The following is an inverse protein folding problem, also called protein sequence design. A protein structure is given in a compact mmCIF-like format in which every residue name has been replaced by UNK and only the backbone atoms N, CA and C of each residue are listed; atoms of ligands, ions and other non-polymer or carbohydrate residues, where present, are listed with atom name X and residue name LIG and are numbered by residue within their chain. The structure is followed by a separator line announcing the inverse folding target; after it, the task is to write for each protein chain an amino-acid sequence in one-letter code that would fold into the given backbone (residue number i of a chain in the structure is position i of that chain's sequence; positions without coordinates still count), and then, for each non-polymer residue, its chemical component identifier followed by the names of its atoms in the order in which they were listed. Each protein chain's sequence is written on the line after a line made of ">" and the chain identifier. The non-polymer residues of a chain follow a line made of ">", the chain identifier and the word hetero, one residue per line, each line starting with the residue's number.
data_IF_395450578330
#
_entry.id   IF_395450578330
#
_cell.length_a   1.000
_cell.length_b   1.000
_cell.length_c   1.000
_cell.angle_alpha   90.00
_cell.angle_beta   90.00
_cell.angle_gamma   90.00
#
_symmetry.space_group_name_H-M   'P 1'
#
loop_
_entity.id
_entity.type
_entity.pdbx_description
1 polymer ?
#
# COMPACT_ATOMS: atom_id res chain seq x y z
N UNK A 1 -9.42 -55.49 19.31
CA UNK A 1 -10.56 -54.56 19.59
C UNK A 1 -9.93 -52.93 19.00
N UNK A 2 -10.47 -52.91 17.67
CA UNK A 2 -9.51 -51.35 16.95
C UNK A 2 -9.80 -50.57 17.50
N UNK A 3 -8.72 -49.83 17.28
CA UNK A 3 -8.86 -48.20 18.18
C UNK A 3 -9.46 -47.19 17.27
N UNK A 4 -9.76 -47.22 15.85
CA UNK A 4 -10.50 -46.81 15.33
C UNK A 4 -11.91 -47.00 15.99
N UNK A 5 -12.73 -48.00 16.28
CA UNK A 5 -14.07 -48.06 16.80
C UNK A 5 -14.01 -47.69 17.96
N UNK A 6 -13.61 -47.31 18.93
CA UNK A 6 -13.03 -46.34 20.13
C UNK A 6 -13.20 -45.21 19.96
N UNK A 7 -12.09 -44.71 18.91
CA UNK A 7 -12.33 -43.06 18.55
C UNK A 7 -13.06 -42.57 17.66
N UNK A 8 -13.98 -44.01 17.40
CA UNK A 8 -15.07 -43.14 16.64
C UNK A 8 -16.79 -43.34 17.63
N UNK A 9 -16.31 -44.28 19.03
CA UNK A 9 -17.49 -44.33 19.66
C UNK A 9 -17.42 -42.78 20.92
N UNK A 10 -16.14 -42.29 21.10
CA UNK A 10 -16.11 -41.48 21.62
C UNK A 10 -16.14 -39.83 20.73
N UNK A 11 -16.02 -40.03 19.32
CA UNK A 11 -16.71 -38.90 18.40
C UNK A 11 -18.10 -38.72 18.36
N UNK A 12 -18.53 -39.43 18.49
CA UNK A 12 -20.21 -40.03 18.69
C UNK A 12 -20.75 -39.16 19.93
N UNK A 13 -20.24 -39.23 20.94
CA UNK A 13 -20.49 -38.54 22.51
C UNK A 13 -20.30 -37.09 22.40
N UNK A 14 -19.53 -36.67 21.45
CA UNK A 14 -19.42 -35.10 21.26
C UNK A 14 -20.79 -34.03 20.60
N UNK A 15 -21.64 -33.60 21.86
CA UNK A 15 -22.79 -32.95 21.31
C UNK A 15 -22.35 -32.23 19.68
N UNK A 16 -23.59 -32.15 18.48
CA UNK A 16 -23.02 -31.56 17.85
C UNK A 16 -22.73 -30.22 17.74
N UNK A 17 -22.99 -29.42 18.67
CA UNK A 17 -22.92 -27.99 18.73
C UNK A 17 -21.16 -27.87 19.55
N UNK A 18 -20.51 -28.72 20.00
CA UNK A 18 -19.42 -28.94 19.94
C UNK A 18 -17.99 -28.70 19.01
N UNK A 19 -19.13 -29.53 17.94
CA UNK A 19 -18.27 -29.84 16.59
C UNK A 19 -18.15 -28.61 15.65
N UNK A 20 -19.27 -27.71 15.95
CA UNK A 20 -19.18 -26.42 14.97
C UNK A 20 -18.89 -25.46 15.89
N UNK A 21 -18.51 -25.58 17.32
CA UNK A 21 -17.36 -24.71 17.68
C UNK A 21 -15.73 -25.04 17.02
N UNK A 22 -15.86 -25.85 17.41
CA UNK A 22 -14.79 -26.38 16.76
C UNK A 22 -13.98 -26.15 15.47
N UNK A 23 -15.07 -26.33 13.89
CA UNK A 23 -14.52 -25.86 13.27
C UNK A 23 -14.72 -24.74 13.18
N UNK A 24 -15.40 -23.89 13.89
CA UNK A 24 -15.33 -21.97 13.13
C UNK A 24 -14.21 -21.85 14.61
N UNK A 25 -13.68 -22.43 15.45
CA UNK A 25 -12.52 -22.00 15.84
C UNK A 25 -10.64 -22.14 14.91
N UNK A 26 -11.09 -23.63 14.16
CA UNK A 26 -10.32 -23.99 13.48
C UNK A 26 -10.05 -23.09 12.20
N UNK A 27 -11.33 -22.41 11.45
CA UNK A 27 -11.82 -21.74 10.47
C UNK A 27 -11.25 -20.41 10.72
N UNK A 28 -11.51 -19.35 12.29
CA UNK A 28 -10.41 -18.45 12.72
C UNK A 28 -9.31 -18.34 12.78
N UNK A 29 -8.51 -19.35 12.93
CA UNK A 29 -7.09 -19.67 13.15
C UNK A 29 -6.39 -19.88 11.83
N UNK A 30 -6.96 -20.33 10.67
CA UNK A 30 -6.52 -20.77 9.49
C UNK A 30 -6.96 -19.20 8.78
N UNK A 31 -7.72 -18.80 9.08
CA UNK A 31 -7.69 -17.45 8.58
C UNK A 31 -6.97 -16.39 9.36
N UNK A 32 -6.40 -16.46 10.58
CA UNK A 32 -5.67 -15.49 11.06
C UNK A 32 -4.22 -15.91 10.62
N UNK A 33 -3.72 -16.96 10.20
CA UNK A 33 -2.40 -17.59 9.67
C UNK A 33 -2.81 -17.22 8.48
N UNK A 34 -3.72 -16.90 7.55
CA UNK A 34 -3.38 -17.12 6.13
C UNK A 34 -3.01 -15.41 6.32
N UNK A 35 -4.12 -14.18 6.97
CA UNK A 35 -2.94 -13.09 7.17
C UNK A 35 -2.27 -12.83 7.61
N UNK A 36 -1.42 -13.01 8.16
CA UNK A 36 -0.16 -12.94 8.89
C UNK A 36 0.86 -13.46 7.70
N UNK A 37 0.17 -14.26 6.69
CA UNK A 37 1.50 -14.83 5.84
C UNK A 37 1.13 -13.83 4.50
N UNK A 38 0.18 -13.18 4.36
CA UNK A 38 0.20 -11.94 3.18
C UNK A 38 1.54 -11.51 3.14
N UNK A 39 2.30 -11.66 2.66
CA UNK A 39 3.55 -11.06 2.29
C UNK A 39 3.73 -9.52 1.87
N UNK A 40 3.66 -8.45 2.86
CA UNK A 40 3.36 -7.43 2.82
C UNK A 40 4.68 -7.21 1.53
N UNK A 41 4.09 -6.13 0.59
CA UNK A 41 4.53 -6.05 -0.95
C UNK A 41 5.69 -4.73 -0.05
N UNK A 42 7.33 -4.93 -0.46
CA UNK A 42 8.49 -4.31 0.16
C UNK A 42 8.23 -2.83 -0.04
N UNK A 43 8.34 -1.98 0.62
CA UNK A 43 8.45 -0.62 0.29
C UNK A 43 9.57 -0.22 -0.50
N UNK A 44 10.81 -0.77 -0.51
CA UNK A 44 11.55 -0.69 -1.22
C UNK A 44 11.62 -0.28 -2.52
N UNK A 45 10.43 -1.28 -3.01
CA UNK A 45 9.60 -1.37 -4.41
C UNK A 45 9.42 -0.05 -4.99
N UNK A 46 8.72 0.32 -3.87
CA UNK A 46 7.57 1.61 -4.26
C UNK A 46 8.83 3.05 -3.60
N UNK A 47 9.78 3.19 -3.17
CA UNK A 47 10.46 4.03 -2.62
C UNK A 47 11.42 4.75 -3.56
N UNK A 48 11.66 5.91 -3.42
CA UNK A 48 11.96 7.06 -4.83
C UNK A 48 11.86 8.18 -4.84
N UNK A 49 12.22 8.90 -6.32
CA UNK A 49 12.30 9.91 -6.48
C UNK A 49 11.31 10.00 -7.42
N UNK A 50 10.10 10.94 -7.62
CA UNK A 50 8.93 10.35 -8.52
C UNK A 50 9.31 12.03 -9.44
N UNK A 51 8.60 12.21 -10.74
CA UNK A 51 8.48 13.39 -11.19
C UNK A 51 7.08 13.36 -11.89
N UNK A 52 5.88 14.48 -12.12
CA UNK A 52 4.95 13.86 -12.66
C UNK A 52 5.43 14.13 -14.23
N UNK A 53 5.14 13.57 -15.18
CA UNK A 53 5.11 13.65 -16.81
C UNK A 53 4.95 14.82 -17.13
N UNK A 54 5.88 14.99 -18.15
CA UNK A 54 5.75 16.52 -18.92
C UNK A 54 6.45 17.54 -18.07
N UNK A 55 7.29 17.57 -16.99
CA UNK A 55 7.80 18.47 -15.78
C UNK A 55 9.38 19.04 -16.87
N UNK A 56 9.74 18.36 -17.66
CA UNK A 56 11.00 19.13 -18.32
C UNK A 56 10.17 20.61 -19.09
N UNK A 57 9.20 20.59 -19.49
CA UNK A 57 8.08 21.47 -20.43
C UNK A 57 6.61 22.60 -19.94
N UNK A 58 6.54 21.51 -18.69
CA UNK A 58 5.37 22.57 -17.95
C UNK A 58 6.00 23.55 -17.27
N UNK A 59 5.10 24.67 -16.64
CA UNK A 59 5.55 25.56 -16.15
C UNK A 59 5.03 25.27 -14.82
N UNK A 60 4.55 24.36 -14.49
CA UNK A 60 4.15 23.75 -13.12
C UNK A 60 4.17 22.02 -13.14
N UNK A 61 4.96 21.49 -12.36
CA UNK A 61 5.00 20.43 -11.97
C UNK A 61 4.98 19.80 -10.75
N UNK A 62 4.97 18.16 -10.83
CA UNK A 62 4.81 17.85 -9.52
C UNK A 62 6.29 17.11 -9.03
N UNK A 63 7.07 16.58 -8.10
CA UNK A 63 7.62 15.79 -7.41
C UNK A 63 7.06 14.98 -6.31
N UNK A 64 6.98 13.79 -6.08
CA UNK A 64 6.90 12.88 -5.39
C UNK A 64 7.93 12.26 -4.36
N UNK A 65 8.47 12.35 -3.05
CA UNK A 65 9.23 11.50 -2.39
C UNK A 65 8.93 10.39 -1.88
N UNK A 66 8.84 9.19 -2.07
CA UNK A 66 8.67 8.06 -1.49
C UNK A 66 9.51 8.00 -0.37
N UNK A 67 9.11 7.71 0.74
CA UNK A 67 10.57 6.97 1.94
C UNK A 67 10.53 5.77 2.08
N UNK A 68 11.57 5.03 2.78
CA UNK A 68 11.54 3.42 3.01
C UNK A 68 11.05 3.48 4.02
N UNK A 69 10.66 4.54 4.83
CA UNK A 69 9.86 4.37 5.79
C UNK A 69 8.46 4.74 6.24
N UNK A 70 8.10 4.96 5.02
CA UNK A 70 6.80 4.87 4.55
C UNK A 70 6.09 6.07 4.18
N UNK A 71 6.66 6.96 4.85
CA UNK A 71 6.45 8.18 4.48
C UNK A 71 6.35 9.17 3.25
N UNK A 72 5.46 9.89 2.58
CA UNK A 72 5.60 10.12 1.10
C UNK A 72 5.35 11.95 1.24
N UNK A 73 5.73 12.45 0.88
CA UNK A 73 5.89 13.76 0.48
C UNK A 73 5.34 14.19 -1.17
N UNK A 74 4.38 15.04 -1.49
CA UNK A 74 4.40 15.70 -2.87
C UNK A 74 4.50 17.39 -2.50
N UNK A 75 5.51 17.44 -3.65
CA UNK A 75 5.55 19.03 -3.99
C UNK A 75 5.29 19.42 -5.30
N UNK A 76 4.46 20.54 -5.50
CA UNK A 76 4.09 21.39 -6.52
C UNK A 76 5.31 22.47 -6.76
N UNK A 77 6.16 22.31 -7.41
CA UNK A 77 7.03 23.11 -8.24
C UNK A 77 6.61 24.08 -9.45
N UNK A 78 6.55 25.05 -9.29
CA UNK A 78 6.22 26.22 -10.13
C UNK A 78 7.79 26.69 -10.63
N UNK A 79 7.83 26.91 -12.08
CA UNK A 79 8.54 27.65 -12.42
C UNK A 79 8.71 29.23 -12.42
N UNK A 80 9.66 30.15 -12.17
CA UNK A 80 9.30 31.58 -11.98
C UNK A 80 10.56 32.07 -12.83
N UNK A 81 10.78 33.33 -13.32
CA UNK A 81 11.80 34.01 -13.82
C UNK A 81 13.02 34.02 -13.15
N UNK A 82 13.03 33.66 -12.00
CA UNK A 82 13.91 33.88 -10.78
C UNK A 82 14.53 32.00 -10.57
N UNK A 83 13.99 31.63 -10.90
CA UNK A 83 14.17 29.93 -10.60
C UNK A 83 12.92 29.21 -10.32
N UNK A 84 12.67 28.28 -9.32
CA UNK A 84 11.42 27.19 -9.19
C UNK A 84 11.03 27.74 -7.91
N UNK A 85 9.70 27.98 -7.26
CA UNK A 85 9.14 27.65 -6.29
C UNK A 85 8.29 26.14 -5.62
N UNK A 86 8.59 25.90 -4.52
CA UNK A 86 8.38 24.47 -4.33
C UNK A 86 7.22 24.70 -3.02
N UNK A 87 6.30 23.77 -3.21
CA UNK A 87 5.51 24.20 -2.24
C UNK A 87 4.80 22.70 -1.77
N UNK A 88 4.73 22.00 -0.77
CA UNK A 88 4.56 21.07 -0.25
C UNK A 88 2.81 20.86 -0.32
N UNK A 89 2.22 20.06 -0.78
CA UNK A 89 0.56 19.84 -0.96
C UNK A 89 0.18 18.95 -0.68
N UNK A 90 0.86 18.02 -0.49
CA UNK A 90 0.43 16.69 0.66
C UNK A 90 1.58 15.76 1.23
N UNK A 91 1.02 15.19 2.59
CA UNK A 91 2.26 14.99 3.12
C UNK A 91 1.44 13.89 3.67
N UNK A 92 2.12 12.32 4.73
CA UNK A 92 1.37 10.84 4.74
C UNK A 92 1.97 10.11 4.57
N UNK A 93 1.53 9.05 5.29
CA UNK A 93 1.88 7.53 4.77
C UNK A 93 1.71 6.68 3.43
N UNK A 94 2.41 5.94 3.25
CA UNK A 94 2.26 4.97 2.31
C UNK A 94 2.26 3.20 2.79
N UNK A 95 1.30 2.62 2.49
CA UNK A 95 1.40 1.37 2.91
C UNK A 95 1.29 0.17 2.27
N UNK A 96 1.72 -0.84 1.94
CA UNK A 96 1.56 -2.28 1.63
C UNK A 96 0.38 -2.87 1.55
N UNK A 97 -0.84 -3.19 1.20
CA UNK A 97 -1.61 -4.27 1.28
C UNK A 97 -1.85 -5.19 0.72
N UNK A 98 -2.30 -6.03 0.59
CA UNK A 98 -2.53 -7.25 -0.03
C UNK A 98 -2.59 -7.47 -1.61
N UNK A 99 -2.93 -6.52 -1.94
CA UNK A 99 -3.15 -6.24 -3.65
C UNK A 99 -2.41 -5.24 -4.22
N UNK A 100 -1.41 -4.38 -3.37
CA UNK A 100 -1.07 -2.94 -3.64
C UNK A 100 -0.44 -1.90 -2.86
N UNK A 101 -0.57 -0.64 -3.27
CA UNK A 101 0.43 0.11 -2.46
C UNK A 101 -1.48 1.11 -2.06
N UNK A 102 -1.20 1.89 -1.06
CA UNK A 102 -2.25 2.76 -0.29
C UNK A 102 -1.60 3.75 0.12
N UNK A 103 -2.44 4.74 -0.19
CA UNK A 103 -1.94 5.93 0.37
C UNK A 103 -2.41 6.44 1.44
N UNK A 104 -2.51 7.37 3.01
CA UNK A 104 -3.29 8.15 3.79
C UNK A 104 -2.83 9.45 3.51
N UNK A 105 -3.75 10.73 2.76
CA UNK A 105 -3.71 11.69 3.17
C UNK A 105 -3.33 12.43 4.86
N UNK A 106 -2.58 12.93 4.92
CA UNK A 106 -2.21 13.55 6.67
C UNK A 106 -2.85 14.38 6.72
N UNK A 107 -3.27 14.98 5.80
CA UNK A 107 -4.58 16.29 6.69
C UNK A 107 -6.01 15.72 6.65
N UNK A 108 -6.60 15.12 5.64
CA UNK A 108 -7.72 14.41 5.33
C UNK A 108 -7.75 13.31 6.15
N UNK A 109 -6.80 12.37 6.36
CA UNK A 109 -6.81 10.82 6.65
C UNK A 109 -7.59 9.76 5.16
N UNK A 110 -7.76 10.43 4.40
CA UNK A 110 -8.68 9.63 3.55
C UNK A 110 -7.41 9.26 3.40
N UNK A 111 -7.91 7.64 2.31
CA UNK A 111 -7.03 6.96 1.90
C UNK A 111 -7.92 6.78 0.34
N UNK A 112 -6.51 6.35 -0.53
CA UNK A 112 -6.38 6.30 -2.09
C UNK A 112 -5.33 4.96 -2.27
N UNK A 113 -5.93 4.27 -3.11
CA UNK A 113 -5.17 2.83 -4.06
C UNK A 113 -3.85 4.06 -5.16
N UNK A 114 -2.96 3.33 -4.97
CA UNK A 114 -1.91 3.50 -5.78
C UNK A 114 -1.90 2.63 -6.98
N UNK A 115 -2.16 3.29 -8.17
CA UNK A 115 -1.72 2.45 -9.33
C UNK A 115 -0.69 2.47 -9.43
N UNK A 116 0.13 1.24 -9.55
CA UNK A 116 1.48 1.16 -10.11
C UNK A 116 1.46 0.47 -11.74
N UNK A 117 2.32 1.28 -12.38
CA UNK A 117 2.65 0.61 -13.25
C UNK A 117 4.44 0.39 -13.46
N UNK A 118 5.06 -0.21 -14.81
CA UNK A 118 6.26 -0.68 -14.79
C UNK A 118 6.79 1.16 -14.40
N UNK A 119 6.80 2.18 -14.75
CA UNK A 119 7.43 3.55 -14.73
C UNK A 119 7.19 4.23 -13.15
N UNK A 120 5.82 4.02 -12.91
CA UNK A 120 5.53 5.05 -11.80
C UNK A 120 4.42 4.98 -11.42
N UNK A 121 3.72 5.91 -10.86
CA UNK A 121 2.10 5.26 -10.80
C UNK A 121 1.29 6.60 -10.81
N UNK A 122 0.02 6.20 -10.32
CA UNK A 122 -0.92 7.35 -10.61
C UNK A 122 -1.12 8.05 -9.41
N UNK A 123 -1.41 9.12 -9.03
CA UNK A 123 -1.86 9.73 -7.70
C UNK A 123 -3.64 10.90 -8.03
N UNK A 124 -3.97 10.75 -7.45
CA UNK A 124 -5.39 11.89 -7.43
C UNK A 124 -5.10 12.84 -6.83
N UNK A 125 -5.21 14.04 -7.24
CA UNK A 125 -5.16 15.22 -6.60
C UNK A 125 -6.54 15.83 -6.43
N UNK A 126 -7.15 15.48 -4.84
CA UNK A 126 -8.02 15.71 -4.12
C UNK A 126 -8.92 17.26 -5.02
N UNK A 127 -8.14 18.60 -4.55
CA UNK A 127 -7.87 19.33 -4.78
C UNK A 127 -8.61 19.77 -6.86
N UNK A 128 -7.90 19.23 -7.33
CA UNK A 128 -8.29 19.36 -8.71
C UNK A 128 -8.81 18.74 -9.24
N UNK A 129 -9.66 17.29 -8.52
CA UNK A 129 -10.26 15.73 -9.06
C UNK A 129 -10.15 15.80 -10.21
N UNK A 130 -8.18 15.44 -10.66
CA UNK A 130 -7.62 15.13 -11.55
C UNK A 130 -6.14 14.07 -11.01
N UNK A 131 -6.18 13.10 -11.57
CA UNK A 131 -4.94 11.87 -12.36
C UNK A 131 -4.23 12.75 -12.88
N UNK A 132 -2.78 12.02 -11.92
CA UNK A 132 -1.72 12.45 -12.51
C UNK A 132 -0.50 11.98 -12.29
N UNK A 133 -0.04 10.95 -13.46
CA UNK A 133 0.85 10.18 -13.35
C UNK A 133 2.03 11.06 -13.02
N UNK A 134 3.03 9.72 -12.20
CA UNK A 134 4.21 9.98 -11.61
C UNK A 134 5.24 9.23 -12.29
N UNK A 135 6.77 9.33 -12.86
CA UNK A 135 7.51 8.64 -13.65
C UNK A 135 8.18 8.87 -12.27
N UNK A 136 9.27 7.03 -11.77
CA UNK A 136 10.53 7.02 -11.37
C UNK A 136 11.51 7.83 -11.99
N UNK A 137 12.49 8.30 -11.37
CA UNK A 137 13.60 9.07 -11.68
C UNK A 137 15.17 8.60 -11.26
N UNK A 138 14.78 8.59 -9.70
CA UNK A 138 15.77 8.14 -9.13
C UNK A 138 15.34 7.60 -7.97
N UNK A 139 16.06 6.04 -7.53
CA UNK A 139 15.52 5.20 -6.12
C UNK A 139 16.61 5.52 -5.70
N UNK A 140 16.03 5.28 -4.30
CA UNK A 140 17.31 5.75 -2.95
C UNK A 140 17.98 4.83 -2.74
N UNK A 141 19.54 5.03 -2.76
CA UNK A 141 20.29 3.79 -2.48
C UNK A 141 21.22 3.82 -3.64
N UNK A 142 20.81 4.22 -5.07
CA UNK A 142 21.62 4.15 -6.23
C UNK A 142 22.44 5.66 -6.44
N UNK A 143 23.68 5.89 -6.43
CA UNK A 143 24.35 6.82 -6.83
C UNK A 143 24.38 6.56 -8.36
N UNK A 144 24.27 7.41 -9.34
CA UNK A 144 24.37 7.88 -10.54
C UNK A 144 25.45 8.57 -10.75
#
# INVERSE_FOLDING_TARGET
>A
MNWLSKANAAMNRIPALAWIVVIIVVLALMLSLNHQQAEKLPLEHVAGLYQSDMAAVADVYYNAQMYTDGRYEITRVEKTDDGAKDTVISTGIYEAMEFGYWMEDGTTGEWQAITLDHTGFYWRDAELDRLTHFHQFAVYGVKF
#
